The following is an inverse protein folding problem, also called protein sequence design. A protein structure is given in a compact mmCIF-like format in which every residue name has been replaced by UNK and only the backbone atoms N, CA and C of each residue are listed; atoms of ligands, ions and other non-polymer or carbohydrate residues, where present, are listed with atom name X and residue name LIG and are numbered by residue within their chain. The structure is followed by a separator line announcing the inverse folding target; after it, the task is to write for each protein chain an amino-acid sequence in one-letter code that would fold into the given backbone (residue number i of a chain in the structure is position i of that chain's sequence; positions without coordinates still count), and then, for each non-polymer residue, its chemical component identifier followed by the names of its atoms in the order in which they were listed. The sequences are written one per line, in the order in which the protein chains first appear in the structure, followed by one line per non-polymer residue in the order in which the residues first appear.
data_IF_213499142107
#
_entry.id   IF_213499142107
#
_cell.length_a   1.000
_cell.length_b   1.000
_cell.length_c   1.000
_cell.angle_alpha   90.00
_cell.angle_beta   90.00
_cell.angle_gamma   90.00
#
_symmetry.space_group_name_H-M   'P 1'
#
loop_
_entity.id
_entity.type
_entity.pdbx_description
1 polymer ?
#
# COMPACT_ATOMS: atom_id res chain seq x y z
N UNK A 1 -9.25 -3.20 28.66
CA UNK A 1 -8.61 -1.78 27.55
C UNK A 1 -10.04 -2.09 26.25
N UNK A 2 -10.63 -0.83 26.21
CA UNK A 2 -11.78 -1.20 25.49
C UNK A 2 -11.58 -0.36 23.39
N UNK A 3 -10.51 0.32 23.36
CA UNK A 3 -10.08 1.16 21.97
C UNK A 3 -10.45 0.61 20.88
N UNK A 4 -11.09 0.55 20.17
CA UNK A 4 -10.73 0.44 18.48
C UNK A 4 -9.71 0.40 18.09
N UNK A 5 -9.20 0.05 17.11
CA UNK A 5 -7.58 0.01 16.98
C UNK A 5 -7.99 1.14 15.38
N UNK A 6 -7.69 2.23 15.42
CA UNK A 6 -7.91 3.35 14.05
C UNK A 6 -6.20 2.88 13.17
N UNK A 7 -6.28 2.55 12.09
CA UNK A 7 -5.28 2.04 11.23
C UNK A 7 -5.38 2.67 10.09
N UNK A 8 -4.42 3.34 9.52
CA UNK A 8 -4.28 4.41 8.53
C UNK A 8 -3.48 3.28 7.36
N UNK A 9 -4.06 3.12 6.42
CA UNK A 9 -3.21 2.60 5.06
C UNK A 9 -3.15 3.27 4.07
N UNK A 10 -1.70 3.89 3.57
CA UNK A 10 -1.56 4.82 2.63
C UNK A 10 -0.80 4.14 1.71
N UNK A 11 -0.76 3.87 0.24
CA UNK A 11 -0.09 3.27 -1.18
C UNK A 11 -1.74 3.43 -2.23
N UNK A 12 -0.48 3.29 -3.11
CA UNK A 12 -1.68 3.26 -4.74
C UNK A 12 -0.55 3.59 -5.88
N UNK A 13 -1.09 3.71 -7.00
CA UNK A 13 -0.79 4.24 -8.29
C UNK A 13 -0.75 3.41 -8.95
N UNK A 14 -0.74 1.59 -8.60
CA UNK A 14 -0.86 0.29 -9.43
C UNK A 14 -1.23 -0.71 -8.52
N UNK A 15 -2.10 -1.50 -9.85
CA UNK A 15 -2.57 -2.50 -8.91
C UNK A 15 -2.32 -3.58 -7.73
N UNK A 16 -0.83 -3.94 -8.28
CA UNK A 16 0.52 -4.32 -7.00
C UNK A 16 0.21 -3.82 -5.45
N UNK A 17 -0.10 -2.48 -5.31
CA UNK A 17 0.08 -1.56 -4.16
C UNK A 17 -1.27 -1.55 -3.55
N UNK A 18 -2.47 -1.41 -4.59
CA UNK A 18 -3.60 -1.23 -4.48
C UNK A 18 -4.11 -2.46 -3.72
N UNK A 19 -4.20 -4.07 -4.14
CA UNK A 19 -4.77 -4.99 -4.25
C UNK A 19 -4.25 -5.10 -2.54
N UNK A 20 -3.02 -5.56 -2.20
CA UNK A 20 -2.22 -5.80 -0.92
C UNK A 20 -2.82 -5.06 0.06
N UNK A 21 -2.94 -3.77 -0.14
CA UNK A 21 -3.57 -2.76 1.04
C UNK A 21 -5.16 -3.08 1.23
N UNK A 22 -5.92 -3.44 0.33
CA UNK A 22 -7.04 -3.99 0.44
C UNK A 22 -7.20 -5.32 1.12
N UNK A 23 -5.82 -6.15 0.74
CA UNK A 23 -6.15 -7.51 1.48
C UNK A 23 -5.67 -7.44 3.23
N UNK A 24 -4.52 -6.38 3.45
CA UNK A 24 -4.51 -6.53 4.40
C UNK A 24 -5.63 -5.40 5.23
N UNK A 25 -6.23 -4.52 4.87
CA UNK A 25 -7.73 -4.05 5.48
C UNK A 25 -8.90 -5.37 5.85
N UNK A 26 -9.05 -6.22 4.37
CA UNK A 26 -10.08 -7.38 5.39
C UNK A 26 -9.92 -7.97 6.50
N UNK A 27 -8.40 -8.24 6.19
CA UNK A 27 -7.35 -9.32 7.18
C UNK A 27 -7.86 -8.42 8.62
N UNK A 28 -7.61 -7.67 8.90
CA UNK A 28 -7.66 -6.45 10.05
C UNK A 28 -8.87 -6.52 10.41
N UNK A 29 -10.01 -6.28 9.37
CA UNK A 29 -11.37 -6.35 9.72
C UNK A 29 -12.02 -7.83 10.05
N UNK A 30 -11.21 -8.12 9.77
CA UNK A 30 -11.51 -10.12 9.73
C UNK A 30 -10.85 -9.89 11.69
N UNK A 31 -9.93 -10.16 12.30
CA UNK A 31 -9.32 -10.69 13.04
C UNK A 31 -9.96 -9.02 13.94
N UNK A 32 -9.98 -8.06 13.74
CA UNK A 32 -10.83 -7.04 14.55
C UNK A 32 -12.04 -6.22 14.21
N UNK A 33 -12.93 -6.64 14.12
CA UNK A 33 -14.52 -5.81 13.77
C UNK A 33 -14.42 -4.92 13.63
N UNK A 34 -14.21 -3.80 15.53
CA UNK A 34 -14.17 -2.86 15.75
C UNK A 34 -13.20 -2.09 14.99
N UNK A 35 -12.39 -2.52 14.38
CA UNK A 35 -11.07 -1.55 13.83
C UNK A 35 -11.78 -0.27 12.86
N UNK A 36 -11.09 0.81 13.39
CA UNK A 36 -11.67 1.78 12.29
C UNK A 36 -10.37 2.27 11.27
N UNK A 37 -10.74 1.58 9.87
CA UNK A 37 -9.49 1.91 8.75
C UNK A 37 -9.87 2.85 7.74
N UNK A 38 -8.87 3.74 7.73
CA UNK A 38 -8.64 5.20 6.85
C UNK A 38 -7.85 4.74 5.68
N UNK A 39 -8.10 4.78 4.36
CA UNK A 39 -7.26 4.87 3.09
C UNK A 39 -6.70 6.39 2.89
N UNK A 40 -5.36 6.37 2.55
CA UNK A 40 -5.07 7.41 1.78
C UNK A 40 -4.14 7.50 0.83
N UNK A 41 -4.61 7.17 -0.22
CA UNK A 41 -4.56 7.67 -1.87
C UNK A 41 -3.96 8.70 -2.81
N UNK A 42 -3.61 8.39 -4.29
CA UNK A 42 -3.54 9.79 -5.04
C UNK A 42 -4.78 9.89 -5.57
N UNK A 43 -4.98 11.22 -5.12
CA UNK A 43 -6.03 11.99 -6.79
C UNK A 43 -5.38 11.34 -7.87
N UNK A 44 -7.06 11.21 -8.61
CA UNK A 44 -6.95 10.80 -9.79
C UNK A 44 -6.30 9.19 -10.24
N UNK A 45 -6.10 8.52 -9.58
CA UNK A 45 -5.78 7.20 -9.75
C UNK A 45 -6.81 6.08 -9.38
N UNK A 46 -6.46 4.74 -9.35
CA UNK A 46 -7.33 3.92 -9.33
C UNK A 46 -7.57 3.42 -7.90
N UNK A 47 -6.81 4.13 -6.86
CA UNK A 47 -7.07 3.30 -5.70
C UNK A 47 -8.30 3.79 -5.07
N UNK A 48 -8.62 4.90 -5.52
CA UNK A 48 -9.75 6.15 -4.98
C UNK A 48 -11.28 5.59 -6.13
N UNK A 49 -11.16 4.60 -6.79
CA UNK A 49 -11.85 3.77 -7.27
C UNK A 49 -12.38 2.14 -6.77
N UNK A 50 -11.00 1.74 -6.45
CA UNK A 50 -11.46 0.12 -6.10
C UNK A 50 -11.40 0.46 -4.40
N UNK A 51 -11.05 1.42 -3.64
CA UNK A 51 -10.92 1.31 -1.89
C UNK A 51 -12.23 1.59 -1.87
N UNK A 52 -13.41 2.38 -2.54
CA UNK A 52 -14.40 2.68 -2.13
C UNK A 52 -15.03 1.65 -2.84
N UNK A 53 -14.88 0.46 -3.65
CA UNK A 53 -15.82 -0.64 -4.19
C UNK A 53 -15.07 -1.79 -3.46
N UNK A 54 -14.31 -1.25 -1.97
CA UNK A 54 -14.11 -2.68 -1.50
C UNK A 54 -14.57 -2.03 0.07
N UNK A 55 -15.36 -1.09 -0.11
CA UNK A 55 -15.95 -0.94 1.32
C UNK A 55 -15.06 0.01 2.29
N UNK A 56 -14.26 0.51 1.69
CA UNK A 56 -13.59 1.40 3.02
C UNK A 56 -13.48 2.78 2.56
N UNK A 57 -13.11 3.58 3.57
CA UNK A 57 -13.45 5.05 2.96
C UNK A 57 -11.63 5.70 2.56
N UNK A 58 -11.70 6.58 1.50
CA UNK A 58 -10.46 6.80 1.09
C UNK A 58 -10.53 8.38 0.82
N UNK A 59 -8.78 9.24 1.86
CA UNK A 59 -8.66 10.72 1.03
C UNK A 59 -7.62 10.57 0.19
N UNK A 60 -8.22 11.36 -0.59
CA UNK A 60 -6.88 11.55 -2.17
C UNK A 60 -5.88 12.90 -1.26
N UNK A 61 -4.29 12.55 -2.14
CA UNK A 61 -3.45 13.72 -1.93
C UNK A 61 -3.26 14.09 -2.89
N UNK A 62 -2.95 15.17 -3.13
CA UNK A 62 -2.81 16.00 -4.86
C UNK A 62 -1.38 15.63 -4.72
N UNK A 63 -0.62 14.21 -5.17
CA UNK A 63 0.43 14.04 -5.07
C UNK A 63 0.56 13.14 -6.69
N UNK A 64 1.96 13.28 -7.21
CA UNK A 64 2.14 12.61 -8.95
C UNK A 64 4.02 12.43 -8.75
N UNK A 65 4.47 10.95 -9.60
CA UNK A 65 5.49 11.03 -9.81
C UNK A 65 6.31 12.29 -10.45
N UNK A 66 7.34 12.16 -10.49
CA UNK A 66 8.37 12.48 -10.97
C UNK A 66 8.31 12.57 -12.11
N UNK A 67 8.47 13.51 -13.21
CA UNK A 67 8.69 13.23 -15.04
C UNK A 67 10.08 13.28 -14.95
N UNK A 68 10.92 12.37 -15.58
CA UNK A 68 12.41 11.88 -15.80
C UNK A 68 12.74 12.68 -16.71
N UNK A 69 11.88 12.79 -17.79
CA UNK A 69 12.49 13.66 -19.21
C UNK A 69 12.15 15.33 -19.21
N UNK A 70 11.39 15.86 -18.57
CA UNK A 70 10.55 16.55 -18.58
C UNK A 70 10.73 17.64 -16.69
N UNK A 71 12.03 17.77 -16.12
CA UNK A 71 12.36 18.18 -14.99
C UNK A 71 11.65 19.66 -14.62
N UNK A 72 11.37 20.39 -15.97
CA UNK A 72 10.62 21.82 -15.77
C UNK A 72 8.97 21.70 -14.86
N UNK A 73 8.58 20.40 -15.41
CA UNK A 73 7.52 19.59 -14.61
C UNK A 73 7.18 19.39 -13.26
N UNK A 74 8.90 19.48 -12.70
CA UNK A 74 8.53 18.76 -11.38
C UNK A 74 8.85 19.59 -10.16
N UNK A 75 8.61 21.11 -10.82
CA UNK A 75 8.49 22.04 -9.78
C UNK A 75 6.81 21.81 -9.84
N UNK A 76 6.08 21.71 -10.62
CA UNK A 76 4.49 21.59 -10.00
C UNK A 76 4.78 20.40 -9.36
N UNK A 77 5.09 19.48 -9.88
CA UNK A 77 5.21 18.26 -8.72
C UNK A 77 5.85 18.56 -7.07
N UNK A 78 6.53 19.04 -6.77
CA UNK A 78 7.35 19.68 -5.59
C UNK A 78 6.13 20.76 -5.35
N UNK A 79 5.54 21.22 -5.72
CA UNK A 79 4.05 22.12 -5.16
C UNK A 79 3.13 21.40 -4.37
N UNK A 80 2.42 20.06 -5.34
CA UNK A 80 1.89 18.90 -5.01
C UNK A 80 2.35 17.99 -4.12
N UNK A 81 4.07 17.98 -4.01
CA UNK A 81 4.39 17.35 -2.89
C UNK A 81 4.40 18.19 -1.50
N UNK A 82 4.62 19.48 -1.21
CA UNK A 82 4.32 20.24 -0.52
C UNK A 82 3.05 20.19 0.55
N UNK A 83 2.06 20.27 -0.62
CA UNK A 83 0.57 20.42 -0.28
C UNK A 83 0.35 19.29 0.25
N UNK A 84 0.70 17.84 -0.50
CA UNK A 84 0.25 16.45 -0.09
C UNK A 84 0.35 16.69 1.33
N UNK A 85 2.17 16.52 1.89
CA UNK A 85 2.72 16.57 3.10
C UNK A 85 1.75 17.40 4.13
N UNK A 86 1.72 18.86 3.75
CA UNK A 86 0.21 19.84 4.79
C UNK A 86 -1.15 19.16 4.88
N UNK A 87 -1.60 18.31 4.04
CA UNK A 87 -2.67 17.46 3.84
C UNK A 87 -2.60 16.10 4.63
N UNK A 88 -1.69 15.78 4.29
CA UNK A 88 -1.33 14.02 4.77
C UNK A 88 -1.41 14.59 6.61
N UNK A 89 -0.75 15.51 7.26
CA UNK A 89 -0.76 16.03 8.64
C UNK A 89 -2.26 16.24 9.34
N UNK A 90 -3.01 16.90 8.45
CA UNK A 90 -4.07 17.14 8.62
C UNK A 90 -4.95 16.10 8.49
N UNK A 91 -4.83 14.97 7.58
CA UNK A 91 -5.34 13.93 8.07
C UNK A 91 -5.09 12.66 9.23
N UNK A 92 -3.80 12.97 9.45
CA UNK A 92 -2.94 12.34 10.28
C UNK A 92 -3.72 13.10 12.02
N UNK A 93 -3.99 13.94 11.97
CA UNK A 93 -4.57 14.75 13.23
C UNK A 93 -6.02 14.71 13.53
N UNK A 94 -6.92 14.73 12.47
CA UNK A 94 -8.47 14.43 12.14
C UNK A 94 -8.61 12.55 12.55
N UNK A 95 -8.49 11.67 11.87
CA UNK A 95 -8.07 10.32 12.67
C UNK A 95 -7.52 10.02 13.46
N UNK A 96 -6.52 10.58 14.03
CA UNK A 96 -5.56 9.97 14.97
C UNK A 96 -5.12 8.51 15.01
N UNK A 97 -4.94 8.07 13.58
CA UNK A 97 -4.35 6.61 13.67
C UNK A 97 -3.22 5.94 15.17
N UNK A 98 -3.89 4.66 15.33
CA UNK A 98 -2.63 4.35 16.27
C UNK A 98 -1.59 3.58 15.37
N UNK A 99 -1.69 3.27 14.17
CA UNK A 99 -0.65 2.75 13.48
C UNK A 99 -0.83 2.99 11.93
N UNK A 100 0.54 3.42 11.22
CA UNK A 100 0.06 3.95 9.86
C UNK A 100 0.86 2.72 8.95
N UNK A 101 0.04 2.08 8.20
CA UNK A 101 0.62 0.87 7.13
C UNK A 101 1.15 1.98 5.77
N UNK A 102 2.18 1.62 5.37
CA UNK A 102 2.86 2.29 4.23
C UNK A 102 3.09 1.28 3.02
N UNK A 103 2.22 0.94 1.87
CA UNK A 103 2.67 -0.31 0.91
C UNK A 103 3.30 0.23 -0.57
N UNK A 104 3.66 1.57 -0.28
CA UNK A 104 3.85 1.97 -1.16
C UNK A 104 3.68 2.71 -1.97
N UNK A 105 4.18 3.37 -3.14
CA UNK A 105 3.81 4.37 -4.04
C UNK A 105 3.42 6.16 -3.79
N UNK A 106 3.32 6.89 -4.69
CA UNK A 106 3.66 8.14 -3.97
C UNK A 106 2.59 8.93 -2.82
N UNK A 107 1.60 8.12 -2.96
CA UNK A 107 0.82 9.04 -1.60
C UNK A 107 1.45 8.49 -0.38
N UNK A 108 2.34 7.30 -0.30
CA UNK A 108 2.72 6.15 0.89
C UNK A 108 3.93 7.43 1.37
N UNK A 109 4.58 7.89 0.49
CA UNK A 109 5.90 9.16 0.95
C UNK A 109 5.12 10.11 2.04
N UNK A 110 4.40 10.94 1.41
CA UNK A 110 3.97 12.35 2.48
C UNK A 110 3.37 11.82 3.64
N UNK A 111 2.43 10.38 3.37
CA UNK A 111 2.00 9.99 4.68
C UNK A 111 2.62 9.22 5.84
N UNK A 112 3.34 8.86 5.67
CA UNK A 112 4.22 7.85 6.43
C UNK A 112 5.45 8.89 7.02
N UNK A 113 6.06 9.62 6.03
CA UNK A 113 6.98 10.52 6.56
C UNK A 113 6.16 11.18 8.09
N UNK A 114 4.76 11.86 7.96
CA UNK A 114 4.30 12.81 8.78
C UNK A 114 3.91 11.82 10.35
N UNK A 115 3.90 11.07 9.81
CA UNK A 115 3.27 9.41 10.80
C UNK A 115 4.64 9.35 11.67
N UNK A 116 5.93 9.25 11.13
CA UNK A 116 6.73 9.01 12.06
C UNK A 116 7.54 10.38 12.55
N UNK A 117 7.55 11.63 11.62
CA UNK A 117 7.50 12.49 12.29
C UNK A 117 6.78 13.59 13.87
N UNK A 118 5.98 12.96 13.97
CA UNK A 118 5.10 12.52 15.06
C UNK A 118 5.08 10.84 15.82
N UNK A 119 6.09 10.23 15.88
CA UNK A 119 5.88 9.11 16.40
C UNK A 119 5.27 8.39 16.42
N UNK A 120 4.00 8.34 15.12
CA UNK A 120 2.60 7.04 15.35
C UNK A 120 3.49 6.16 14.25
N UNK A 121 3.62 5.11 15.31
CA UNK A 121 4.13 3.36 14.13
C UNK A 121 3.74 3.60 13.28
N UNK A 122 5.29 3.08 11.75
CA UNK A 122 4.68 2.69 10.81
C UNK A 122 5.31 1.48 10.54
N UNK A 123 4.42 0.78 9.78
CA UNK A 123 4.60 -0.61 9.30
C UNK A 123 4.70 -0.35 7.67
N UNK A 124 6.03 -0.62 7.05
CA UNK A 124 6.20 -1.03 5.23
C UNK A 124 5.59 -2.21 5.01
N UNK A 125 4.95 -2.48 4.29
CA UNK A 125 4.97 -3.90 3.59
C UNK A 125 5.60 -3.29 1.61
N UNK A 126 6.64 -4.17 1.31
CA UNK A 126 7.13 -4.14 -0.15
C UNK A 126 7.23 -5.60 -0.66
N UNK A 127 6.42 -4.86 -1.99
CA UNK A 127 5.88 -6.49 -2.86
C UNK A 127 7.28 -7.12 -3.71
N UNK A 128 8.22 -6.28 -4.02
CA UNK A 128 8.54 -5.95 -5.07
C UNK A 128 10.23 -7.09 -4.44
N UNK A 129 10.96 -7.54 -5.14
CA UNK A 129 12.17 -8.23 -5.37
C UNK A 129 13.14 -7.03 -4.97
N UNK A 130 13.07 -5.78 -5.78
CA UNK A 130 13.77 -4.88 -5.91
C UNK A 130 12.91 -3.72 -4.96
N UNK A 131 13.38 -3.05 -3.96
CA UNK A 131 12.59 -2.67 -2.81
C UNK A 131 12.62 -0.85 -3.42
N UNK A 132 11.56 -0.58 -3.58
CA UNK A 132 10.87 0.77 -4.14
C UNK A 132 11.71 2.25 -3.10
N UNK A 133 11.82 2.86 -4.56
CA UNK A 133 12.71 4.22 -3.74
C UNK A 133 11.49 4.79 -2.43
N UNK A 134 10.78 5.11 -1.75
CA UNK A 134 9.79 5.80 -1.18
C UNK A 134 9.94 4.43 0.00
N UNK A 135 9.94 3.76 0.03
CA UNK A 135 9.92 2.54 0.91
C UNK A 135 11.50 2.87 1.43
N UNK A 136 12.70 2.82 1.30
CA UNK A 136 14.31 2.53 1.16
C UNK A 136 14.06 3.63 1.98
N UNK A 137 13.58 4.93 1.74
CA UNK A 137 14.11 6.37 2.35
C UNK A 137 13.32 5.88 3.78
N UNK A 138 11.99 5.45 3.35
CA UNK A 138 11.19 5.42 5.37
C UNK A 138 11.50 4.61 6.13
N UNK A 139 12.29 3.37 5.59
CA UNK A 139 12.71 2.18 5.65
C UNK A 139 13.15 2.14 7.35
N UNK A 140 14.44 3.18 7.81
CA UNK A 140 15.19 3.51 9.01
C UNK A 140 13.89 3.69 10.27
N UNK A 141 12.76 4.54 9.92
CA UNK A 141 12.03 5.17 10.98
C UNK A 141 10.51 4.02 10.91
N UNK A 142 10.80 3.26 10.11
CA UNK A 142 9.67 2.16 10.30
C UNK A 142 9.86 1.12 11.35
N UNK A 143 8.99 0.56 12.48
CA UNK A 143 8.88 0.06 13.13
C UNK A 143 8.98 -1.45 12.64
N UNK A 144 8.55 -2.28 11.93
CA UNK A 144 8.34 -3.38 10.63
C UNK A 144 8.48 -3.25 9.34
N UNK A 145 9.46 -3.78 8.70
CA UNK A 145 9.16 -3.82 6.97
C UNK A 145 8.79 -5.46 6.92
N UNK A 146 7.24 -5.71 6.26
CA UNK A 146 7.45 -6.82 5.91
C UNK A 146 7.61 -6.69 4.11
N UNK A 147 8.08 -7.88 4.16
CA UNK A 147 8.83 -8.05 3.43
C UNK A 147 8.44 -9.72 2.01
N UNK A 148 8.07 -9.72 0.86
CA UNK A 148 8.16 -10.91 0.09
C UNK A 148 9.16 -11.65 -0.25
N UNK A 149 9.84 -11.43 -0.59
CA UNK A 149 11.30 -12.19 -0.77
C UNK A 149 12.32 -12.16 -0.02
N UNK A 150 13.14 -13.03 0.21
CA UNK A 150 14.57 -13.56 0.84
C UNK A 150 15.72 -11.95 0.27
N UNK A 151 16.55 -11.91 0.77
CA UNK A 151 18.00 -11.05 0.15
C UNK A 151 17.47 -9.71 0.54
N UNK A 152 16.37 -8.99 1.14
CA UNK A 152 15.92 -7.86 1.58
C UNK A 152 16.74 -6.56 2.55
N UNK A 153 17.46 -7.56 3.45
CA UNK A 153 18.67 -6.72 3.82
C UNK A 153 19.60 -6.03 3.23
N UNK A 154 19.82 -6.17 2.34
CA UNK A 154 20.26 -5.31 1.01
C UNK A 154 19.85 -4.20 1.18
N UNK A 155 18.97 -3.68 1.29
CA UNK A 155 17.41 -2.30 1.25
C UNK A 155 17.15 -2.09 2.64
N UNK A 156 16.97 -2.50 3.30
CA UNK A 156 16.50 -2.83 4.87
C UNK A 156 17.22 -2.83 6.05
N UNK A 157 17.13 -1.92 7.35
CA UNK A 157 18.00 -3.08 8.43
C UNK A 157 16.63 -4.20 8.76
N UNK A 158 17.97 -5.17 8.97
CA UNK A 158 17.62 -6.85 8.99
C UNK A 158 16.55 -6.68 10.07
N UNK A 159 17.04 -6.18 11.30
CA UNK A 159 16.62 -6.78 12.45
C UNK A 159 14.57 -5.71 12.26
N UNK A 160 14.28 -5.09 11.45
CA UNK A 160 12.94 -4.49 11.07
C UNK A 160 12.37 -5.88 9.83
N UNK A 161 12.90 -6.55 9.61
CA UNK A 161 12.40 -7.16 8.26
C UNK A 161 12.01 -8.31 8.83
N UNK A 162 10.32 -8.72 8.29
CA UNK A 162 10.00 -9.88 8.41
C UNK A 162 9.67 -10.01 7.45
N UNK A 163 9.91 -11.75 6.55
CA UNK A 163 9.17 -12.15 5.51
C UNK A 163 7.64 -12.60 5.94
N UNK A 164 6.97 -11.94 5.37
CA UNK A 164 5.86 -12.40 5.27
C UNK A 164 4.86 -12.54 3.58
N UNK A 165 5.67 -12.63 2.59
CA UNK A 165 5.06 -13.11 1.18
C UNK A 165 4.19 -11.56 1.06
N UNK A 166 3.72 -12.32 -0.26
CA UNK A 166 2.36 -11.04 -0.73
C UNK A 166 1.04 -11.23 -0.19
N UNK A 167 0.82 -10.35 0.43
CA UNK A 167 -0.91 -10.17 0.47
C UNK A 167 -1.75 -10.39 -0.65
N UNK A 168 -2.57 -11.59 -0.44
CA UNK A 168 -3.02 -11.69 -1.59
C UNK A 168 -4.62 -11.83 -1.29
N UNK A 169 -5.83 -11.85 -2.24
CA UNK A 169 -7.52 -12.03 -1.56
C UNK A 169 -7.57 -13.66 -1.82
N UNK A 170 -8.39 -13.42 -0.75
CA UNK A 170 -9.08 -15.07 -0.04
C UNK A 170 -9.49 -15.57 -1.67
N UNK A 171 -10.04 -14.97 -2.68
CA UNK A 171 -10.48 -15.11 -3.73
C UNK A 171 -9.19 -16.51 -4.33
N UNK A 172 -8.45 -15.31 -4.66
CA UNK A 172 -7.39 -16.13 -5.21
C UNK A 172 -6.81 -17.66 -4.56
N UNK A 173 -6.96 -17.68 -3.42
CA UNK A 173 -6.40 -18.92 -2.47
C UNK A 173 -7.51 -20.30 -2.90
N UNK A 174 -8.62 -19.89 -3.16
CA UNK A 174 -9.55 -20.47 -3.80
C UNK A 174 -9.37 -20.96 -5.25
N UNK A 175 -8.93 -22.20 -5.61
CA UNK A 175 -8.62 -22.20 -6.70
C UNK A 175 -8.80 -23.22 -7.64
N UNK A 176 -10.02 -23.68 -6.86
CA UNK A 176 -11.47 -24.69 -7.08
C UNK A 176 -11.81 -24.21 -8.34
N UNK A 177 -12.07 -24.91 -9.80
CA UNK A 177 -12.74 -24.99 -10.88
C UNK A 177 -12.31 -23.76 -11.74
N UNK A 178 -11.12 -23.01 -10.86
CA UNK A 178 -10.65 -21.64 -11.90
C UNK A 178 -9.90 -22.50 -13.05
N UNK A 179 -9.05 -23.05 -13.08
CA UNK A 179 -8.16 -24.11 -13.83
C UNK A 179 -9.18 -23.96 -15.40
N UNK A 180 -10.32 -24.60 -15.33
CA UNK A 180 -11.32 -24.75 -16.27
C UNK A 180 -11.52 -23.58 -16.38
N UNK A 181 -12.11 -22.82 -15.65
CA UNK A 181 -12.82 -21.27 -16.31
C UNK A 181 -11.82 -20.79 -16.79
N UNK A 182 -10.05 -20.76 -16.89
CA UNK A 182 -9.09 -19.71 -17.47
C UNK A 182 -9.37 -20.83 -18.39
N UNK A 183 -9.12 -22.23 -18.71
CA UNK A 183 -9.20 -22.38 -20.26
C UNK A 183 -10.18 -22.43 -20.94
N UNK A 184 -11.71 -22.61 -20.34
CA UNK A 184 -13.14 -21.84 -21.39
C UNK A 184 -12.22 -20.32 -21.81
N UNK A 185 -12.30 -19.70 -20.98
CA UNK A 185 -12.42 -18.03 -21.34
C UNK A 185 -10.99 -17.98 -22.43
N UNK A 186 -10.02 -18.44 -22.43
CA UNK A 186 -9.02 -18.22 -23.25
C UNK A 186 -9.02 -19.04 -24.42
N UNK A 187 -10.16 -20.02 -24.59
CA UNK A 187 -9.70 -21.14 -25.73
C UNK A 187 -9.07 -22.49 -25.56
N UNK A 188 -8.20 -22.36 -24.67
CA UNK A 188 -7.40 -23.33 -24.45
C UNK A 188 -7.40 -25.28 -23.94
N UNK A 189 -6.99 -26.20 -24.59
CA UNK A 189 -6.91 -27.22 -24.40
C UNK A 189 -6.45 -27.45 -23.08
N UNK A 190 -6.63 -28.71 -21.57
CA UNK A 190 -6.34 -28.69 -20.76
C UNK A 190 -4.79 -29.15 -20.98
N UNK A 191 -4.57 -29.81 -22.39
CA UNK A 191 -2.74 -29.98 -22.23
C UNK A 191 -2.53 -29.49 -22.95
N UNK A 192 -2.91 -27.95 -23.64
CA UNK A 192 -2.22 -26.92 -24.31
C UNK A 192 -0.80 -26.17 -23.09
N UNK A 193 0.32 -26.17 -23.60
CA UNK A 193 0.88 -25.77 -22.71
C UNK A 193 1.02 -23.99 -22.85
N UNK A 194 1.19 -23.37 -21.65
CA UNK A 194 0.40 -21.68 -20.90
C UNK A 194 1.87 -21.16 -21.05
N UNK A 195 1.69 -20.13 -20.89
CA UNK A 195 2.54 -19.09 -20.41
C UNK A 195 1.93 -18.08 -20.47
N UNK A 196 2.49 -17.90 -19.23
CA UNK A 196 1.63 -16.86 -18.53
C UNK A 196 2.41 -15.44 -17.58
#
# INVERSE_FOLDING_TARGET
MNRKPKILISGGGTGGHVFPAISIAHALKQMAPGAEILFVGAEGRMEMDKVPAAGYRIVGLPVSGFHRKEVWKNVHTMLKLARSLSRADSVLREFAPDVVVGVGGYASGPVLRRAQAREIPTLIQEQNSYAGLTNKWLASRARKICVAWEGMEKYFPADKILITGNPVRQDIIDLEGKKEEGLSVFGFRASSPVVL
#
